data_IF_531087546870
#
_entry.id   IF_531087546870
#
_cell.length_a   1.000
_cell.length_b   1.000
_cell.length_c   1.000
_cell.angle_alpha   90.00
_cell.angle_beta   90.00
_cell.angle_gamma   90.00
#
_symmetry.space_group_name_H-M   'P 1'
#
loop_
_entity.id
_entity.type
_entity.pdbx_description
1 polymer ?
#
# COMPACT_ATOMS: atom_id res chain seq x y z
N UNK A 1 25.08 -9.69 -16.27
CA UNK A 1 23.58 -10.45 -16.11
C UNK A 1 23.11 -9.38 -17.42
N UNK A 2 22.78 -10.88 -18.32
CA UNK A 2 21.97 -10.06 -19.42
C UNK A 2 20.43 -9.71 -19.06
N UNK A 3 19.89 -8.73 -18.81
CA UNK A 3 18.43 -8.58 -18.73
C UNK A 3 18.41 -9.01 -19.95
N UNK A 4 17.46 -10.03 -20.02
CA UNK A 4 16.47 -10.10 -21.23
C UNK A 4 15.60 -9.47 -21.92
N UNK A 5 15.29 -8.53 -22.42
CA UNK A 5 14.65 -7.75 -23.43
C UNK A 5 13.58 -8.41 -23.33
N UNK A 6 12.79 -7.95 -22.12
CA UNK A 6 11.37 -8.66 -21.41
C UNK A 6 10.76 -7.22 -21.34
N UNK A 7 9.72 -7.29 -22.88
CA UNK A 7 8.70 -6.60 -22.82
C UNK A 7 7.71 -6.65 -21.55
N UNK A 8 7.09 -5.18 -20.30
CA UNK A 8 6.35 -5.33 -19.78
C UNK A 8 5.36 -5.83 -20.18
N UNK A 9 4.49 -5.70 -21.49
CA UNK A 9 3.71 -5.96 -22.39
C UNK A 9 2.79 -7.02 -22.25
N UNK A 10 3.61 -8.35 -21.93
CA UNK A 10 3.36 -9.76 -21.59
C UNK A 10 3.48 -10.37 -20.23
N UNK A 11 3.27 -9.55 -19.15
CA UNK A 11 3.25 -10.08 -17.93
C UNK A 11 1.62 -10.53 -17.69
N UNK A 12 1.40 -11.55 -17.75
CA UNK A 12 0.24 -12.40 -17.76
C UNK A 12 -0.07 -12.51 -15.89
N UNK A 13 -1.39 -11.73 -15.55
CA UNK A 13 -1.96 -12.13 -14.43
C UNK A 13 -2.65 -12.82 -14.07
N UNK A 14 -2.22 -13.99 -13.33
CA UNK A 14 -2.71 -15.22 -12.71
C UNK A 14 -3.49 -15.44 -11.60
N UNK A 15 -4.53 -16.43 -11.95
CA UNK A 15 -5.71 -16.19 -10.47
C UNK A 15 -4.63 -16.83 -9.33
N UNK A 16 -4.47 -16.84 -8.13
CA UNK A 16 -4.10 -17.07 -6.68
C UNK A 16 -4.51 -18.44 -6.40
N UNK A 17 -3.93 -19.53 -6.16
CA UNK A 17 -4.84 -21.10 -6.02
C UNK A 17 -3.13 -21.93 -4.50
N UNK A 18 -3.75 -22.42 -3.54
CA UNK A 18 -3.48 -22.93 -2.50
C UNK A 18 -1.73 -23.56 -2.71
N UNK A 19 -1.48 -24.13 -3.92
CA UNK A 19 -0.28 -24.91 -4.30
C UNK A 19 0.09 -23.68 -4.63
N UNK A 20 0.12 -22.37 -4.73
CA UNK A 20 1.31 -21.56 -5.39
C UNK A 20 1.83 -21.19 -4.04
N UNK A 21 3.59 -21.53 -4.37
CA UNK A 21 4.55 -21.21 -3.64
C UNK A 21 5.10 -19.12 -3.57
N UNK A 22 3.64 -18.54 -3.72
CA UNK A 22 4.32 -17.08 -3.53
C UNK A 22 5.40 -16.51 -2.97
N UNK A 23 6.26 -15.84 -3.23
CA UNK A 23 7.06 -15.09 -3.12
C UNK A 23 6.31 -13.03 -2.95
N UNK A 24 5.95 -12.36 -1.74
CA UNK A 24 4.87 -11.54 -1.66
C UNK A 24 6.23 -10.65 -1.75
N UNK A 25 6.21 -9.29 -2.60
CA UNK A 25 7.59 -8.18 -2.49
C UNK A 25 7.28 -6.94 -3.03
N UNK A 26 8.00 -6.01 -2.28
CA UNK A 26 8.14 -4.94 -2.72
C UNK A 26 8.98 -3.82 -1.98
N UNK A 27 8.58 -2.49 -2.04
CA UNK A 27 9.42 -1.48 -1.12
C UNK A 27 8.96 -1.49 0.28
N UNK A 28 9.81 -0.99 1.14
CA UNK A 28 10.09 -0.45 2.16
C UNK A 28 10.71 0.68 2.56
N UNK A 29 10.01 1.64 3.79
CA UNK A 29 10.48 3.23 3.98
C UNK A 29 9.92 3.42 2.82
N UNK A 30 10.30 5.46 3.41
CA UNK A 30 9.74 6.06 2.64
C UNK A 30 9.86 6.30 1.10
N UNK A 31 8.29 6.38 0.19
CA UNK A 31 8.55 6.07 -1.24
C UNK A 31 9.45 7.12 -2.22
N UNK A 32 9.26 8.52 -1.74
CA UNK A 32 9.83 10.02 -1.67
C UNK A 32 11.45 9.54 -2.05
N UNK A 33 11.90 8.99 -1.09
CA UNK A 33 13.41 8.77 -1.03
C UNK A 33 13.79 7.69 -2.20
N UNK A 34 13.01 6.93 -2.98
CA UNK A 34 13.15 5.95 -4.09
C UNK A 34 13.87 7.04 -4.89
N UNK A 35 12.68 7.97 -5.07
CA UNK A 35 13.32 8.81 -6.14
C UNK A 35 14.95 9.50 -6.01
N UNK A 36 14.97 9.47 -4.75
CA UNK A 36 16.74 10.25 -4.62
C UNK A 36 17.72 9.21 -4.44
N UNK A 37 17.59 8.32 -3.94
CA UNK A 37 18.10 7.05 -4.09
C UNK A 37 17.83 6.03 -4.78
N UNK A 38 18.15 6.40 -6.19
CA UNK A 38 17.48 5.42 -7.51
C UNK A 38 17.99 3.91 -7.48
N UNK A 39 17.41 2.64 -7.29
CA UNK A 39 17.60 1.63 -7.61
C UNK A 39 18.61 1.27 -8.44
N UNK A 40 19.56 0.68 -7.97
CA UNK A 40 20.76 -0.14 -8.82
C UNK A 40 20.32 -1.30 -9.71
N UNK A 41 19.29 -1.45 -9.19
CA UNK A 41 18.79 -2.90 -10.10
C UNK A 41 18.84 -4.43 -9.60
N UNK A 42 19.57 -4.41 -8.55
CA UNK A 42 20.40 -5.58 -8.14
C UNK A 42 19.70 -6.28 -7.27
N UNK A 43 18.72 -5.74 -6.07
CA UNK A 43 17.88 -5.36 -4.82
C UNK A 43 17.47 -6.47 -5.00
N UNK A 44 16.29 -6.60 -5.98
CA UNK A 44 15.14 -7.71 -6.26
C UNK A 44 15.58 -9.00 -5.81
N UNK A 45 16.67 -8.93 -7.15
CA UNK A 45 16.90 -10.66 -6.98
C UNK A 45 17.63 -10.96 -5.52
N UNK A 46 18.42 -10.01 -4.64
CA UNK A 46 19.30 -10.15 -3.79
C UNK A 46 18.57 -10.37 -2.32
N UNK A 47 17.40 -9.69 -2.47
CA UNK A 47 16.13 -9.82 -1.32
C UNK A 47 15.50 -11.30 -1.71
N UNK A 48 15.10 -11.39 -2.80
CA UNK A 48 14.79 -13.21 -3.08
C UNK A 48 15.89 -14.04 -3.15
N UNK A 49 16.68 -13.97 -3.10
CA UNK A 49 18.36 -14.82 -2.48
C UNK A 49 17.92 -14.80 -1.06
N UNK A 50 18.22 -13.82 -0.52
CA UNK A 50 18.30 -13.75 0.94
C UNK A 50 16.81 -14.09 1.55
N UNK A 51 15.85 -14.11 1.19
CA UNK A 51 13.89 -14.87 1.39
C UNK A 51 14.33 -16.28 1.35
N UNK A 52 15.22 -16.93 0.01
CA UNK A 52 15.56 -18.37 -0.77
C UNK A 52 16.64 -19.08 0.55
N UNK A 53 17.46 -18.62 1.04
CA UNK A 53 18.39 -18.73 1.86
C UNK A 53 18.14 -19.21 3.41
N UNK A 54 16.44 -18.73 3.86
CA UNK A 54 15.99 -19.08 5.15
C UNK A 54 14.82 -19.72 5.14
N UNK A 55 14.47 -20.02 3.72
CA UNK A 55 13.32 -20.63 3.13
C UNK A 55 12.79 -22.37 3.16
N UNK A 56 12.10 -23.13 3.33
CA UNK A 56 12.65 -24.87 3.17
C UNK A 56 12.03 -25.20 1.87
N UNK A 57 11.60 -24.50 1.34
CA UNK A 57 11.19 -24.85 -0.12
C UNK A 57 11.09 -23.16 -1.54
N UNK A 58 11.36 -23.63 -2.17
CA UNK A 58 11.58 -23.18 -3.36
C UNK A 58 10.03 -22.18 -3.99
N UNK A 59 10.39 -20.92 -4.24
CA UNK A 59 9.26 -20.29 -4.63
C UNK A 59 8.48 -20.19 -6.16
N UNK A 60 7.60 -20.48 -6.92
CA UNK A 60 7.10 -20.93 -7.73
C UNK A 60 6.14 -19.63 -8.76
N UNK A 61 6.18 -18.51 -7.80
CA UNK A 61 5.20 -17.23 -8.17
C UNK A 61 5.99 -16.14 -7.68
N UNK A 62 5.41 -14.81 -7.81
CA UNK A 62 5.88 -13.35 -6.82
C UNK A 62 4.06 -12.85 -6.94
N UNK A 63 3.97 -11.91 -5.87
CA UNK A 63 3.12 -10.78 -6.23
C UNK A 63 3.43 -9.10 -4.69
N UNK A 64 2.89 -8.34 -5.28
CA UNK A 64 2.79 -7.79 -4.00
C UNK A 64 2.73 -7.93 -2.61
N UNK A 65 3.41 -7.43 -1.66
CA UNK A 65 3.06 -7.67 -0.33
C UNK A 65 1.91 -6.69 0.11
N UNK A 66 1.91 -5.82 -0.81
CA UNK A 66 0.65 -4.66 -0.90
C UNK A 66 0.61 -3.99 -2.57
N UNK A 67 -0.80 -3.95 -2.59
CA UNK A 67 -1.21 -3.49 -3.72
C UNK A 67 -1.10 -1.90 -3.64
N UNK A 68 -0.26 -1.31 -4.39
CA UNK A 68 -0.11 0.39 -4.18
C UNK A 68 1.18 1.11 -4.75
N UNK A 69 1.23 2.49 -5.60
CA UNK A 69 2.12 2.49 -5.88
C UNK A 69 3.46 1.68 -6.19
N UNK A 70 4.67 1.58 -5.81
CA UNK A 70 6.02 1.44 -6.31
C UNK A 70 5.80 -0.01 -5.67
N UNK A 71 4.94 -0.98 -5.00
CA UNK A 71 4.90 -2.26 -4.42
C UNK A 71 4.36 -2.65 -5.85
N UNK A 72 3.54 -2.48 -6.24
CA UNK A 72 2.98 -3.07 -7.46
C UNK A 72 3.65 -3.30 -8.54
N UNK A 73 4.23 -2.01 -8.61
CA UNK A 73 5.25 -2.04 -9.84
C UNK A 73 6.73 -3.03 -9.90
N UNK A 74 6.73 -2.94 -8.22
CA UNK A 74 8.13 -3.50 -7.57
C UNK A 74 7.77 -5.36 -8.20
N UNK A 75 6.63 -5.89 -8.07
CA UNK A 75 6.22 -6.86 -8.16
C UNK A 75 6.27 -7.76 -9.93
N UNK A 76 5.50 -6.46 -10.52
CA UNK A 76 5.72 -6.31 -12.08
C UNK A 76 7.03 -6.88 -12.11
N UNK A 77 8.27 -5.95 -12.07
CA UNK A 77 9.38 -5.96 -12.45
C UNK A 77 10.05 -7.29 -11.91
N UNK A 78 9.71 -7.61 -10.66
CA UNK A 78 9.91 -9.03 -9.84
C UNK A 78 9.95 -9.91 -10.81
N UNK A 79 8.33 -9.91 -11.41
CA UNK A 79 7.96 -11.09 -11.97
C UNK A 79 8.97 -11.52 -13.55
N UNK A 80 9.08 -10.28 -14.02
CA UNK A 80 10.26 -9.99 -15.54
C UNK A 80 11.22 -11.00 -15.00
N UNK A 81 11.77 -10.04 -14.16
CA UNK A 81 13.36 -10.41 -13.52
C UNK A 81 13.57 -12.12 -13.07
N UNK A 82 12.21 -12.38 -12.35
CA UNK A 82 12.59 -13.95 -12.29
C UNK A 82 12.50 -14.70 -12.72
N UNK A 83 11.70 -14.76 -14.09
CA UNK A 83 10.29 -14.91 -14.81
C UNK A 83 9.59 -16.14 -13.96
N UNK A 84 8.97 -15.45 -12.79
CA UNK A 84 8.21 -16.34 -12.04
C UNK A 84 6.76 -15.67 -12.26
N UNK A 85 5.92 -16.44 -12.55
CA UNK A 85 4.18 -15.74 -12.81
C UNK A 85 3.65 -14.87 -11.77
N UNK A 86 3.51 -13.70 -11.83
CA UNK A 86 2.52 -12.38 -10.88
C UNK A 86 1.40 -13.08 -11.21
N UNK A 87 1.24 -13.17 -9.32
CA UNK A 87 -0.46 -13.77 -8.64
C UNK A 87 -1.33 -12.67 -8.70
N UNK A 88 -2.72 -12.41 -8.97
CA UNK A 88 -3.37 -11.52 -8.77
C UNK A 88 -3.93 -11.29 -7.09
N UNK A 89 -3.05 -11.14 -6.40
CA UNK A 89 -3.17 -10.82 -4.56
C UNK A 89 -1.69 -10.22 -4.12
N UNK A 90 -2.28 -10.00 -3.09
CA UNK A 90 -1.63 -8.88 -1.95
C UNK A 90 -1.74 -9.60 -0.58
N UNK A 91 -1.23 -9.25 0.34
CA UNK A 91 -1.31 -9.31 1.47
C UNK A 91 -2.02 -7.97 2.22
N UNK A 92 -2.92 -7.29 1.68
CA UNK A 92 -3.43 -5.95 2.39
C UNK A 92 -4.49 -5.82 1.53
N UNK A 93 -4.61 -5.94 0.36
CA UNK A 93 -6.18 -5.64 -0.56
C UNK A 93 -6.24 -4.00 -0.88
N UNK A 94 -4.76 -3.46 -0.17
CA UNK A 94 -4.55 -1.37 -0.77
C UNK A 94 -3.33 -0.90 0.37
N UNK A 95 -3.45 0.07 -0.08
CA UNK A 95 -1.93 0.67 0.57
C UNK A 95 -1.59 0.29 2.03
N UNK A 96 -0.84 0.28 2.37
CA UNK A 96 -0.59 -0.07 3.90
C UNK A 96 0.41 0.85 4.82
N UNK A 97 0.79 1.26 5.83
CA UNK A 97 1.89 2.19 6.48
C UNK A 97 2.93 1.08 7.08
N UNK A 98 2.36 -0.10 7.31
CA UNK A 98 3.05 -0.97 8.26
C UNK A 98 3.09 -2.67 8.17
N UNK A 99 3.66 -3.32 7.84
CA UNK A 99 3.67 -4.45 7.82
C UNK A 99 2.89 -5.14 9.02
N UNK A 100 2.44 -4.79 10.03
CA UNK A 100 1.47 -4.77 11.04
C UNK A 100 0.03 -5.02 10.38
N UNK A 101 -0.06 -4.26 9.38
CA UNK A 101 -1.15 -4.49 8.88
C UNK A 101 -1.65 -5.19 7.74
N UNK A 102 -0.84 -6.32 7.55
CA UNK A 102 -0.83 -7.93 6.70
C UNK A 102 -2.01 -8.62 7.13
N UNK A 103 -2.69 -9.55 6.30
CA UNK A 103 -3.67 -10.10 6.67
C UNK A 103 -2.87 -11.47 6.89
N UNK A 104 -1.81 -11.99 6.34
CA UNK A 104 -1.04 -12.88 6.39
C UNK A 104 -0.56 -12.88 7.92
N UNK A 105 -1.12 -13.76 8.87
CA UNK A 105 -0.81 -13.84 10.12
C UNK A 105 -1.37 -15.29 10.94
N UNK A 106 -1.34 -16.33 10.52
CA UNK A 106 -1.09 -17.46 11.71
C UNK A 106 0.02 -16.97 13.03
N UNK A 107 -0.52 -17.04 13.69
CA UNK A 107 0.71 -17.16 14.75
C UNK A 107 1.68 -18.74 14.92
N UNK A 108 1.09 -19.77 14.78
CA UNK A 108 2.03 -20.67 14.78
C UNK A 108 2.72 -20.67 13.47
N UNK A 109 2.50 -20.01 12.35
CA UNK A 109 3.69 -20.14 11.53
C UNK A 109 4.17 -19.12 11.52
N UNK A 110 5.89 -19.39 11.51
CA UNK A 110 6.61 -18.43 11.30
C UNK A 110 6.47 -17.56 9.78
N UNK A 111 6.62 -16.33 9.46
CA UNK A 111 7.60 -15.74 8.55
C UNK A 111 9.19 -15.47 8.38
N UNK A 112 9.41 -15.55 6.95
CA UNK A 112 10.86 -15.22 6.36
C UNK A 112 10.69 -14.19 6.09
N UNK A 113 11.58 -13.48 6.03
CA UNK A 113 12.01 -12.37 5.07
C UNK A 113 13.49 -12.26 5.00
N UNK A 114 13.78 -11.52 3.37
CA UNK A 114 14.79 -11.31 2.48
C UNK A 114 14.20 -9.72 2.64
N UNK A 115 15.71 -8.79 3.31
CA UNK A 115 16.12 -7.94 2.60
C UNK A 115 16.66 -7.30 1.90
N UNK A 116 17.14 -6.30 0.76
CA UNK A 116 18.26 -5.81 0.42
C UNK A 116 17.73 -4.72 -0.24
N UNK A 117 19.45 -3.65 0.32
CA UNK A 117 19.45 -2.30 -0.36
C UNK A 117 20.23 -1.97 -1.68
N UNK A 118 19.79 -0.87 -1.96
CA UNK A 118 20.57 -0.06 -3.48
C UNK A 118 22.34 -0.62 -3.18
N UNK A 119 22.49 -0.14 -2.24
CA UNK A 119 24.46 -0.38 -1.55
C UNK A 119 24.91 -1.43 -1.28
N UNK A 120 23.78 -2.40 -1.41
CA UNK A 120 24.54 -3.89 -1.26
C UNK A 120 24.26 -4.77 -0.20
N UNK A 121 23.72 -4.23 0.74
CA UNK A 121 23.29 -4.78 2.49
C UNK A 121 22.28 -6.03 2.50
N UNK A 122 22.05 -7.19 2.53
CA UNK A 122 21.70 -8.04 2.22
C UNK A 122 21.02 -8.76 3.72
N UNK A 123 19.77 -8.88 4.23
CA UNK A 123 18.78 -9.23 5.78
C UNK A 123 17.96 -10.35 5.56
N UNK A 124 18.74 -12.01 5.92
CA UNK A 124 17.66 -12.62 6.24
C UNK A 124 16.85 -12.77 7.53
N UNK A 125 15.29 -12.35 7.65
CA UNK A 125 15.09 -12.47 9.15
C UNK A 125 13.93 -13.72 9.08
N UNK A 126 13.79 -14.31 10.26
CA UNK A 126 12.94 -15.42 10.58
C UNK A 126 12.27 -14.82 11.78
N UNK A 127 11.05 -14.59 11.50
CA UNK A 127 10.12 -13.97 12.80
C UNK A 127 8.84 -14.89 12.95
N UNK A 128 8.33 -15.12 14.40
CA UNK A 128 6.86 -15.60 14.39
C UNK A 128 5.82 -14.48 15.11
N UNK A 129 6.67 -12.59 14.90
CA UNK A 129 5.66 -12.05 15.29
C UNK A 129 6.35 -10.71 14.29
N UNK A 130 4.88 -10.27 13.44
CA UNK A 130 5.28 -9.19 12.59
C UNK A 130 6.13 -7.84 13.26
N UNK A 131 5.17 -7.24 14.31
CA UNK A 131 5.40 -6.08 14.61
C UNK A 131 7.04 -6.13 15.27
N UNK A 132 7.57 -7.63 15.26
CA UNK A 132 9.37 -7.61 15.60
C UNK A 132 9.56 -7.69 13.86
N UNK A 133 8.94 -7.85 13.51
CA UNK A 133 9.44 -7.66 11.75
C UNK A 133 9.53 -6.52 11.34
N UNK A 134 8.26 -5.79 11.55
CA UNK A 134 8.38 -4.42 11.06
C UNK A 134 9.33 -3.48 11.96
N UNK A 135 9.56 -3.67 13.22
CA UNK A 135 10.53 -2.97 14.25
C UNK A 135 11.88 -3.00 13.31
N UNK A 136 12.47 -4.39 13.23
CA UNK A 136 13.90 -4.74 13.19
C UNK A 136 14.39 -4.07 11.29
N UNK A 137 13.29 -4.18 10.12
CA UNK A 137 12.84 -3.81 9.11
C UNK A 137 13.09 -2.50 9.36
N UNK A 138 12.21 -1.69 10.30
CA UNK A 138 12.59 0.07 9.93
C UNK A 138 14.07 0.40 10.64
N UNK A 139 14.65 -0.20 11.58
CA UNK A 139 15.91 -0.64 11.84
C UNK A 139 17.03 -0.25 11.12
N UNK A 140 16.50 -1.15 10.27
CA UNK A 140 17.57 -1.45 8.76
C UNK A 140 17.79 -0.85 7.77
N UNK A 141 17.09 0.16 7.22
CA UNK A 141 16.10 0.97 6.44
C UNK A 141 17.63 2.32 6.51
N UNK A 142 18.33 2.89 7.63
CA UNK A 142 19.31 3.44 7.62
C UNK A 142 20.49 2.70 7.20
N UNK A 143 20.40 1.42 6.74
CA UNK A 143 21.82 0.96 5.95
C UNK A 143 21.66 1.21 4.51
N UNK A 144 20.07 0.97 4.23
CA UNK A 144 19.54 1.11 2.30
C UNK A 144 19.03 2.77 2.15
N UNK A 145 19.99 3.87 2.55
CA UNK A 145 19.83 5.06 1.87
C UNK A 145 18.33 5.00 2.30
N UNK A 146 18.00 5.11 3.77
CA UNK A 146 16.60 5.13 3.90
C UNK A 146 15.49 4.03 3.28
N UNK A 147 15.46 3.23 2.41
CA UNK A 147 14.58 2.00 1.72
C UNK A 147 15.41 0.95 1.05
N UNK A 148 14.39 0.03 1.45
CA UNK A 148 15.01 -1.61 1.01
C UNK A 148 13.43 -2.10 0.15
N UNK A 149 14.53 -2.95 -0.52
CA UNK A 149 13.13 -3.92 -0.76
C UNK A 149 13.07 -5.36 -0.38
N UNK A 150 12.21 -5.23 0.35
CA UNK A 150 11.46 -6.60 0.65
C UNK A 150 10.97 -8.04 0.30
N UNK A 151 11.28 -8.73 0.51
CA UNK A 151 10.47 -10.36 -0.27
C UNK A 151 10.69 -11.39 1.42
N UNK A 152 8.92 -11.35 1.43
CA UNK A 152 8.24 -12.13 2.68
C UNK A 152 7.49 -13.34 2.24
N UNK A 153 7.79 -14.56 2.66
CA UNK A 153 6.68 -15.58 2.82
C UNK A 153 6.77 -16.59 4.18
N UNK A 154 5.41 -17.29 3.99
CA UNK A 154 5.28 -18.23 5.33
C UNK A 154 6.70 -19.10 4.97
N UNK A 155 6.97 -19.60 6.45
CA UNK A 155 8.71 -20.22 6.72
C UNK A 155 8.63 -21.80 6.37
N UNK A 156 7.22 -22.25 6.40
CA UNK A 156 6.98 -23.56 6.26
C UNK A 156 5.75 -24.22 5.67
N UNK A 157 4.77 -23.36 4.86
CA UNK A 157 3.83 -23.81 3.87
C UNK A 157 3.54 -22.82 3.24
N UNK A 158 3.03 -22.71 1.47
CA UNK A 158 2.59 -21.83 0.80
C UNK A 158 1.10 -21.02 1.80
N UNK A 159 1.32 -19.42 1.30
CA UNK A 159 0.46 -19.10 1.58
C UNK A 159 -0.91 -19.47 1.40
N UNK A 160 -2.26 -19.56 2.77
CA UNK A 160 -3.81 -19.97 2.87
C UNK A 160 -4.60 -18.78 2.24
N UNK A 161 -5.94 -19.37 2.11
CA UNK A 161 -6.68 -18.47 1.44
C UNK A 161 -6.69 -17.30 2.48
N UNK A 162 -6.73 -17.62 3.67
CA UNK A 162 -7.02 -16.57 5.06
C UNK A 162 -5.59 -15.40 4.70
N UNK A 163 -4.88 -16.02 4.43
CA UNK A 163 -3.65 -15.00 4.00
C UNK A 163 -3.71 -13.94 3.28
N UNK A 164 -4.37 -13.87 2.41
CA UNK A 164 -4.35 -12.96 0.98
C UNK A 164 -6.00 -12.50 0.57
N UNK A 165 -5.45 -11.09 0.19
CA UNK A 165 -6.86 -10.90 -1.08
C UNK A 165 -6.37 -10.31 -2.48
N UNK A 166 -6.88 -11.07 -2.99
CA UNK A 166 -7.48 -10.91 -4.44
C UNK A 166 -8.13 -10.84 -5.28
N UNK A 167 -7.42 -10.21 -6.56
CA UNK A 167 -8.05 -9.85 -7.75
C UNK A 167 -7.67 -7.76 -7.32
N UNK A 168 -6.44 -7.43 -6.85
CA UNK A 168 -6.70 -6.07 -6.56
C UNK A 168 -6.09 -5.45 -7.78
N UNK A 169 -5.10 -6.54 -8.00
CA UNK A 169 -3.98 -6.28 -9.37
C UNK A 169 -4.75 -6.35 -10.54
N UNK A 170 -5.67 -6.33 -10.85
CA UNK A 170 -6.50 -6.73 -11.85
C UNK A 170 -7.47 -5.78 -11.56
N UNK A 171 -8.16 -5.34 -10.35
CA UNK A 171 -9.08 -3.80 -9.89
C UNK A 171 -8.41 -2.55 -10.11
N UNK A 172 -7.00 -2.59 -10.17
CA UNK A 172 -6.26 -1.34 -10.49
C UNK A 172 -5.83 -1.03 -11.82
N UNK A 173 -5.75 -2.51 -12.57
CA UNK A 173 -5.20 -2.48 -13.71
C UNK A 173 -6.34 -1.73 -14.86
N UNK A 174 -7.97 -2.40 -14.44
CA UNK A 174 -9.05 -1.79 -14.79
C UNK A 174 -9.42 -0.28 -15.25
N UNK A 175 -8.95 0.12 -13.29
CA UNK A 175 -8.90 1.48 -12.90
C UNK A 175 -7.99 2.37 -14.05
N UNK A 176 -6.79 2.10 -13.85
CA UNK A 176 -5.95 3.01 -14.76
C UNK A 176 -6.07 2.62 -15.58
N UNK A 177 -6.68 1.66 -16.69
CA UNK A 177 -6.42 1.77 -18.31
C UNK A 177 -8.04 2.68 -18.94
N UNK A 178 -9.41 2.51 -17.63
CA UNK A 178 -10.61 3.71 -18.03
C UNK A 178 -9.17 4.52 -17.78
N UNK A 179 -8.77 5.16 -16.55
CA UNK A 179 -8.10 6.80 -16.60
C UNK A 179 -7.40 6.86 -17.67
N UNK A 180 -6.46 5.79 -18.79
CA UNK A 180 -5.74 6.32 -19.50
C UNK A 180 -6.52 6.42 -20.78
N UNK A 181 -7.56 5.66 -21.11
CA UNK A 181 -8.46 5.98 -22.31
C UNK A 181 -9.78 7.12 -22.24
N UNK A 182 -9.46 7.61 -21.29
CA UNK A 182 -10.35 9.19 -21.08
C UNK A 182 -8.92 10.36 -20.85
N UNK A 183 -7.84 10.25 -20.66
CA UNK A 183 -6.96 11.08 -21.04
C UNK A 183 -6.60 11.56 -19.59
N UNK A 184 -5.44 11.16 -18.65
CA UNK A 184 -5.10 11.99 -17.56
C UNK A 184 -5.32 13.34 -17.15
N UNK A 185 -5.42 14.47 -18.42
CA UNK A 185 -5.99 15.28 -17.93
C UNK A 185 -7.17 15.60 -18.19
N UNK A 186 -8.29 15.37 -17.64
CA UNK A 186 -9.74 15.14 -17.59
C UNK A 186 -10.30 17.04 -16.94
N UNK A 187 -10.66 18.45 -18.29
CA UNK A 187 -11.20 19.13 -17.47
C UNK A 187 -12.88 18.39 -17.28
N UNK A 188 -13.36 17.34 -17.12
CA UNK A 188 -14.50 16.80 -16.96
C UNK A 188 -14.80 15.37 -16.34
N UNK A 189 -15.27 15.34 -14.61
CA UNK A 189 -15.58 14.89 -13.56
C UNK A 189 -16.18 12.96 -14.77
N UNK A 190 -15.04 12.32 -15.44
CA UNK A 190 -15.55 10.90 -15.87
C UNK A 190 -16.03 10.16 -14.54
N UNK A 191 -17.21 9.60 -15.20
CA UNK A 191 -17.82 8.36 -14.17
C UNK A 191 -17.20 7.25 -14.27
N UNK A 192 -16.42 6.90 -13.25
CA UNK A 192 -15.69 5.94 -13.17
C UNK A 192 -16.33 4.60 -12.07
N UNK A 193 -18.11 5.32 -11.83
CA UNK A 193 -18.80 4.69 -10.97
C UNK A 193 -19.08 2.95 -11.15
N UNK A 194 -18.66 2.75 -12.23
CA UNK A 194 -18.99 1.65 -13.22
C UNK A 194 -17.54 0.60 -12.82
N UNK A 195 -16.62 1.28 -12.54
CA UNK A 195 -15.72 0.86 -12.13
C UNK A 195 -15.32 0.27 -10.40
N UNK A 196 -16.27 1.07 -9.82
CA UNK A 196 -16.54 1.20 -8.08
C UNK A 196 -15.82 2.48 -7.65
N UNK A 197 -15.71 3.04 -8.75
CA UNK A 197 -14.92 4.62 -8.23
C UNK A 197 -15.99 6.03 -7.82
N UNK A 198 -15.81 6.46 -6.90
CA UNK A 198 -17.10 7.37 -6.54
C UNK A 198 -16.33 8.66 -6.38
N UNK A 199 -16.57 9.81 -6.81
CA UNK A 199 -16.07 11.48 -6.85
C UNK A 199 -17.15 11.71 -5.38
N UNK A 200 -16.28 12.22 -4.38
CA UNK A 200 -16.64 12.52 -2.89
C UNK A 200 -16.55 14.50 -3.09
N UNK A 201 -15.81 14.86 -3.71
CA UNK A 201 -15.78 16.57 -4.22
C UNK A 201 -14.70 16.71 -5.27
N UNK A 202 -14.63 17.93 -5.77
CA UNK A 202 -13.58 18.97 -6.33
C UNK A 202 -13.34 20.34 -5.71
N UNK A 203 -12.38 20.42 -5.47
CA UNK A 203 -11.99 21.84 -5.11
C UNK A 203 -10.70 21.98 -4.46
N UNK A 204 -10.46 23.57 -4.57
CA UNK A 204 -9.05 24.06 -3.81
C UNK A 204 -8.96 23.86 -2.74
N UNK A 205 -7.55 23.44 -2.38
CA UNK A 205 -7.05 23.15 -0.71
C UNK A 205 -6.96 24.89 -0.15
N UNK A 206 -7.74 24.95 0.39
CA UNK A 206 -7.63 25.83 1.79
C UNK A 206 -6.59 26.05 2.87
N UNK A 207 -6.21 24.49 3.08
CA UNK A 207 -5.66 24.63 4.31
C UNK A 207 -4.61 22.96 4.06
N UNK A 208 -3.78 23.16 4.96
CA UNK A 208 -2.91 21.88 5.08
C UNK A 208 -2.63 22.33 6.87
N UNK A 209 -3.34 21.73 7.52
CA UNK A 209 -2.35 21.24 9.46
C UNK A 209 -1.85 20.17 9.14
N UNK A 210 -0.86 20.49 10.28
CA UNK A 210 -0.61 18.73 10.64
C UNK A 210 -0.46 19.50 12.55
N UNK A 211 -0.95 17.60 12.90
CA UNK A 211 -0.98 17.33 14.24
C UNK A 211 -0.30 15.71 14.70
N UNK A 212 0.05 16.33 15.76
CA UNK A 212 0.65 14.64 16.38
C UNK A 212 -0.62 14.32 17.33
N UNK A 213 -0.71 12.89 16.83
CA UNK A 213 -1.43 11.80 17.52
C UNK A 213 -0.61 10.31 18.22
N UNK A 214 -1.24 10.25 18.80
CA UNK A 214 -0.61 9.04 20.02
C UNK A 214 -0.45 8.04 18.92
N UNK A 215 0.79 7.23 18.48
CA UNK A 215 1.07 6.41 17.31
C UNK A 215 0.03 4.76 18.66
N UNK A 216 -0.89 3.82 18.44
CA UNK A 216 -1.02 2.95 18.65
C UNK A 216 0.10 1.62 18.90
N UNK A 217 1.20 1.88 17.69
CA UNK A 217 2.31 0.67 17.33
C UNK A 217 3.26 0.72 18.40
N UNK A 218 3.15 2.38 18.84
CA UNK A 218 4.83 3.12 20.15
C UNK A 218 4.72 2.06 21.28
N UNK A 219 5.64 1.11 21.60
CA UNK A 219 5.68 0.42 23.01
C UNK A 219 6.70 1.36 24.28
N UNK A 220 6.90 2.22 23.85
CA UNK A 220 7.30 2.96 24.46
C UNK A 220 6.59 3.79 25.00
N UNK A 221 6.57 3.82 26.39
CA UNK A 221 5.45 4.83 27.17
C UNK A 221 5.75 6.06 27.04
N UNK A 222 4.85 6.95 26.48
CA UNK A 222 4.23 8.73 26.18
C UNK A 222 6.14 8.85 24.92
N UNK A 223 6.35 8.00 23.97
CA UNK A 223 7.15 8.41 23.27
C UNK A 223 6.58 7.35 21.86
N UNK A 224 5.97 8.58 20.94
CA UNK A 224 5.66 7.74 19.69
C UNK A 224 4.47 8.74 19.50
N UNK A 225 4.77 9.90 18.13
CA UNK A 225 2.99 10.62 17.61
C UNK A 225 3.47 10.27 16.33
N UNK A 226 2.47 9.93 15.70
CA UNK A 226 2.00 10.20 14.25
C UNK A 226 1.50 10.76 13.98
N UNK A 227 2.30 11.67 12.83
CA UNK A 227 2.10 13.07 12.30
C UNK A 227 1.02 12.87 11.38
N UNK A 228 -0.01 13.62 11.47
CA UNK A 228 -1.66 13.58 10.55
C UNK A 228 -1.85 14.63 9.91
N UNK A 229 -1.84 14.22 8.90
CA UNK A 229 -2.34 15.72 7.41
C UNK A 229 -3.43 16.22 7.71
N UNK A 230 -3.72 17.11 7.77
CA UNK A 230 -5.65 17.56 7.78
C UNK A 230 -5.47 18.53 6.41
N UNK A 231 -6.56 17.99 5.26
CA UNK A 231 -6.20 18.87 3.97
C UNK A 231 -7.98 18.84 4.39
N UNK A 232 -8.44 20.58 4.32
CA UNK A 232 -9.60 21.41 3.78
C UNK A 232 -9.40 21.88 2.72
N UNK A 233 -10.74 21.52 1.84
CA UNK A 233 -11.31 22.10 0.83
C UNK A 233 -12.49 22.47 0.33
N UNK A 234 -12.95 23.17 -0.09
CA UNK A 234 -14.54 23.63 -0.71
C UNK A 234 -14.63 23.31 -1.85
N UNK A 235 -15.74 22.24 -2.10
CA UNK A 235 -16.45 21.91 -3.11
C UNK A 235 -17.00 22.79 -3.82
N UNK A 236 -16.25 23.38 -5.04
CA UNK A 236 -17.13 24.16 -6.00
C UNK A 236 -18.23 24.01 -6.56
N UNK A 237 -18.68 23.09 -6.60
CA UNK A 237 -20.12 22.90 -7.24
C UNK A 237 -21.59 22.91 -5.76
N UNK A 238 -20.77 22.56 -4.70
CA UNK A 238 -21.99 22.12 -3.38
C UNK A 238 -21.47 23.52 -2.43
N UNK A 239 -20.62 24.02 -1.79
CA UNK A 239 -20.28 24.64 -1.39
C UNK A 239 -20.08 24.02 0.27
N UNK A 240 -20.05 22.80 0.16
CA UNK A 240 -19.70 21.96 0.90
C UNK A 240 -18.03 21.88 1.41
N UNK A 241 -17.72 21.35 2.60
CA UNK A 241 -16.58 21.81 2.92
C UNK A 241 -16.09 20.42 3.35
N UNK A 242 -15.10 19.69 2.46
CA UNK A 242 -14.01 18.23 2.82
C UNK A 242 -13.28 18.36 3.63
N UNK A 243 -13.10 17.59 4.68
CA UNK A 243 -11.83 17.32 5.12
C UNK A 243 -11.09 15.76 5.00
N UNK A 244 -10.02 16.00 4.99
CA UNK A 244 -9.09 14.68 4.54
C UNK A 244 -8.04 14.78 5.18
N UNK A 245 -8.28 13.48 6.45
CA UNK A 245 -6.95 13.36 6.97
C UNK A 245 -6.18 12.14 6.51
N UNK A 246 -5.18 12.24 6.52
CA UNK A 246 -3.92 11.26 6.41
C UNK A 246 -2.24 11.38 6.73
N UNK A 247 -2.12 10.33 7.04
CA UNK A 247 -0.81 9.83 7.50
C UNK A 247 -0.21 9.84 6.35
N UNK A 248 0.40 8.38 5.98
CA UNK A 248 1.68 8.37 4.63
C UNK A 248 0.33 7.64 3.50
N UNK A 249 -0.72 7.19 4.76
CA UNK A 249 -2.00 7.13 3.24
C UNK A 249 -3.12 8.41 3.45
N UNK A 250 -4.34 8.44 2.88
CA UNK A 250 -5.18 8.87 3.09
C UNK A 250 -6.23 7.78 4.31
N UNK A 251 -6.83 8.74 5.13
CA UNK A 251 -7.31 7.76 5.95
C UNK A 251 -9.11 7.95 6.12
N UNK A 252 -9.59 9.16 6.45
CA UNK A 252 -10.84 9.46 6.46
C UNK A 252 -10.90 10.99 5.34
N UNK A 253 -12.07 10.75 5.21
CA UNK A 253 -12.64 11.73 4.95
C UNK A 253 -14.38 12.45 5.81
N UNK A 254 -14.22 13.76 6.09
CA UNK A 254 -15.46 14.28 6.45
C UNK A 254 -16.03 15.55 5.18
N UNK A 255 -17.44 15.13 5.60
CA UNK A 255 -18.12 16.48 4.68
C UNK A 255 -19.24 17.07 5.65
N UNK A 256 -18.75 18.35 5.31
CA UNK A 256 -19.24 19.44 6.68
C UNK A 256 -19.24 18.52 8.53
N UNK A 257 -18.49 18.29 8.18
CA UNK A 257 -18.65 17.58 9.79
C UNK A 257 -18.61 16.13 9.83
N UNK A 258 -19.74 15.83 8.95
CA UNK A 258 -20.03 14.19 8.94
C UNK A 258 -18.99 13.51 8.18
N UNK A 259 -18.72 12.32 8.90
CA UNK A 259 -17.77 11.09 8.05
C UNK A 259 -18.62 10.23 7.12
N UNK A 260 -18.14 10.59 6.27
CA UNK A 260 -18.30 10.28 4.99
C UNK A 260 -18.18 8.46 4.30
N UNK A 261 -16.46 8.84 4.91
CA UNK A 261 -15.74 7.38 4.74
C UNK A 261 -14.63 7.34 5.50
N UNK A 262 -13.76 6.25 5.87
CA UNK A 262 -12.70 5.53 6.63
C UNK A 262 -12.06 4.30 6.05
N UNK A 263 -10.54 4.38 6.29
CA UNK A 263 -10.37 2.89 6.30
C UNK A 263 -10.90 1.96 6.99
N UNK A 264 -11.31 1.05 6.47
CA UNK A 264 -10.12 0.09 5.01
C UNK A 264 -10.65 0.78 3.42
N UNK A 265 -11.81 1.24 3.24
CA UNK A 265 -11.92 2.17 2.03
C UNK A 265 -11.13 3.01 1.95
N UNK A 266 -10.79 2.82 0.54
CA UNK A 266 -9.45 3.63 -0.30
C UNK A 266 -9.89 5.03 -0.92
N UNK A 267 -9.14 5.85 -0.21
CA UNK A 267 -9.26 7.56 -0.53
C UNK A 267 -7.82 7.84 -1.56
N UNK A 268 -8.22 8.41 -2.31
CA UNK A 268 -7.54 8.86 -3.25
C UNK A 268 -8.19 10.55 -3.83
N UNK A 269 -6.66 10.83 -3.97
CA UNK A 269 -6.79 12.32 -4.39
C UNK A 269 -6.24 12.36 -5.82
N UNK A 270 -6.61 13.05 -6.45
CA UNK A 270 -6.03 13.53 -7.82
C UNK A 270 -5.93 15.04 -8.47
N UNK A 271 -5.14 15.76 -8.36
CA UNK A 271 -4.42 16.88 -9.01
C UNK A 271 -5.27 17.09 -10.04
N UNK A 272 -6.07 17.75 -10.64
CA UNK A 272 -7.37 17.94 -11.69
C UNK A 272 -6.60 18.62 -12.89
N UNK A 273 -5.62 19.23 -12.34
CA UNK A 273 -4.60 19.69 -14.09
C UNK A 273 -3.68 18.50 -14.50
N UNK A 274 -3.48 17.68 -13.88
CA UNK A 274 -2.31 16.63 -14.28
C UNK A 274 -3.19 15.30 -14.66
N UNK A 275 -4.21 15.01 -13.63
CA UNK A 275 -5.02 14.05 -13.69
C UNK A 275 -4.42 12.55 -13.25
N UNK A 276 -2.69 13.05 -12.16
CA UNK A 276 -2.22 12.25 -11.44
C UNK A 276 -2.82 12.39 -9.98
N UNK A 277 -2.47 11.38 -9.24
CA UNK A 277 -2.79 10.58 -8.37
C UNK A 277 -1.55 11.24 -7.00
N UNK A 278 -2.15 11.71 -6.18
CA UNK A 278 -1.44 12.78 -5.69
C UNK A 278 -0.88 11.74 -4.08
N UNK A 279 0.23 11.39 -3.82
CA UNK A 279 0.20 10.98 -2.03
C UNK A 279 0.03 12.22 -1.16
N UNK A 280 -0.12 11.88 0.27
CA UNK A 280 -0.47 12.95 1.18
C UNK A 280 0.40 14.41 1.10
N UNK A 281 2.07 13.60 0.84
CA UNK A 281 3.12 14.23 1.14
C UNK A 281 3.21 15.26 -0.58
N UNK A 282 2.56 14.84 -1.50
CA UNK A 282 2.58 15.83 -2.34
C UNK A 282 1.26 16.39 -2.51
N UNK A 283 0.23 16.59 -1.63
CA UNK A 283 -1.11 17.96 -1.49
C UNK A 283 -0.11 18.99 -0.94
N UNK A 284 -0.56 20.57 -1.71
CA UNK A 284 -0.15 21.65 -0.99
C UNK A 284 -1.26 22.20 -0.96
N UNK A 285 -1.34 23.38 -0.05
CA UNK A 285 -1.95 24.85 0.12
C UNK A 285 -2.26 25.30 -1.56
N UNK A 286 -3.93 25.36 -2.42
CA UNK A 286 -3.52 26.06 -3.53
C UNK A 286 -3.84 25.03 -4.62
N UNK A 287 -3.49 23.69 -4.38
CA UNK A 287 -3.70 22.89 -5.40
C UNK A 287 -5.31 22.64 -5.59
N UNK A 288 -5.76 22.30 -6.97
CA UNK A 288 -7.25 21.97 -7.20
C UNK A 288 -7.08 20.44 -7.38
N UNK A 289 -7.88 19.36 -6.50
CA UNK A 289 -8.12 18.71 -6.25
C UNK A 289 -9.33 17.78 -6.18
N UNK A 290 -9.17 16.65 -6.91
CA UNK A 290 -10.43 15.74 -6.80
C UNK A 290 -10.53 14.73 -5.65
N UNK A 291 -11.62 14.40 -5.00
CA UNK A 291 -11.49 13.31 -3.83
C UNK A 291 -12.18 12.49 -4.32
N UNK A 292 -11.76 11.07 -4.38
CA UNK A 292 -12.44 9.65 -4.44
C UNK A 292 -12.22 8.59 -3.62
N UNK A 293 -13.14 7.47 -3.59
CA UNK A 293 -13.55 6.54 -2.77
C UNK A 293 -13.37 5.39 -3.32
N UNK A 294 -12.87 4.24 -3.30
CA UNK A 294 -13.61 2.85 -3.71
C UNK A 294 -13.25 2.09 -2.72
N UNK A 295 -14.07 0.87 -2.92
CA UNK A 295 -14.24 0.27 -1.88
C UNK A 295 -13.30 -0.68 -1.32
N UNK A 296 -13.23 -1.16 -0.10
CA UNK A 296 -12.04 -2.07 0.17
C UNK A 296 -12.67 -3.19 -0.20
N UNK A 297 -11.94 -4.67 -0.75
CA UNK A 297 -12.65 -5.54 -1.20
C UNK A 297 -12.97 -6.81 -0.52
N UNK A 298 -14.17 -6.06 0.94
CA UNK A 298 -14.46 -6.95 1.80
C UNK A 298 -14.93 -8.36 1.42
N UNK A 299 -15.27 -8.60 0.50
CA UNK A 299 -15.90 -9.82 0.02
C UNK A 299 -14.66 -11.12 -0.43
N UNK A 300 -13.43 -10.55 -0.27
CA UNK A 300 -12.37 -11.08 -0.89
C UNK A 300 -11.33 -11.47 -0.05
N UNK A 301 -11.52 -11.20 1.32
CA UNK A 301 -10.75 -10.95 2.45
C UNK A 301 -11.35 -12.71 3.45
N UNK A 302 -10.89 -14.11 3.39
CA UNK A 302 -10.92 -14.92 3.83
C UNK A 302 -11.01 -14.55 5.40
N UNK A 303 -10.63 -13.79 5.94
CA UNK A 303 -10.55 -13.97 7.47
C UNK A 303 -11.08 -12.21 7.83
N UNK A 304 -12.01 -12.33 8.99
CA UNK A 304 -12.86 -11.20 9.73
C UNK A 304 -11.94 -10.40 10.89
N UNK A 305 -10.55 -11.02 11.01
CA UNK A 305 -9.51 -10.05 11.69
C UNK A 305 -8.57 -8.74 10.80
N UNK A 306 -8.92 -9.37 9.33
CA UNK A 306 -7.58 -8.40 8.43
C UNK A 306 -7.52 -7.46 8.84
N UNK A 307 -9.55 -6.47 8.73
CA UNK A 307 -9.93 -5.52 8.62
C UNK A 307 -10.06 -4.58 9.73
N UNK A 308 -9.41 -5.17 11.04
CA UNK A 308 -9.45 -4.60 12.48
C UNK A 308 -8.20 -3.07 12.40
N UNK A 309 -6.71 -4.39 11.66
CA UNK A 309 -5.55 -3.68 11.73
C UNK A 309 -5.54 -2.53 10.71
N UNK A 310 -6.35 -2.49 9.85
CA UNK A 310 -6.58 -1.37 8.74
C UNK A 310 -7.67 -0.52 9.44
N UNK A 311 -8.49 -0.77 10.41
CA UNK A 311 -9.36 0.77 10.49
C UNK A 311 -8.73 2.15 11.65
N UNK A 312 -9.30 2.70 11.59
CA UNK A 312 -8.63 3.98 12.22
C UNK A 312 -7.82 4.22 13.65
N UNK A 313 -8.51 3.48 14.64
CA UNK A 313 -7.66 3.19 15.42
C UNK A 313 -6.55 2.92 15.51
N UNK A 314 -6.47 1.86 14.40
CA UNK A 314 -4.77 1.18 14.05
C UNK A 314 -3.86 2.54 14.03
N UNK A 315 -4.48 3.92 13.24
CA UNK A 315 -3.61 4.57 12.97
C UNK A 315 -3.73 6.08 14.40
N UNK A 316 -4.02 5.47 15.69
CA UNK A 316 -4.66 6.30 16.64
C UNK A 316 -5.58 7.35 16.12
N UNK A 317 -6.41 7.08 15.81
CA UNK A 317 -7.74 7.45 15.30
C UNK A 317 -8.82 7.07 15.65
N UNK A 318 -8.81 6.54 16.99
CA UNK A 318 -10.34 5.63 17.66
C UNK A 318 -11.37 6.76 18.35
N UNK A 319 -10.59 7.73 18.46
CA UNK A 319 -11.82 8.71 18.87
C UNK A 319 -12.80 9.22 17.92
N UNK A 320 -12.55 8.95 16.77
CA UNK A 320 -13.01 9.65 15.24
C UNK A 320 -14.14 8.52 14.85
N UNK A 321 -13.95 7.10 15.06
CA UNK A 321 -14.96 6.51 15.01
C UNK A 321 -15.95 6.56 15.80
N UNK A 322 -15.60 6.70 16.95
CA UNK A 322 -16.98 6.96 18.22
C UNK A 322 -17.63 8.34 17.93
N UNK A 323 -17.66 9.53 17.97
CA UNK A 323 -18.07 10.32 17.62
C UNK A 323 -18.85 10.62 16.52
N UNK A 324 -18.89 9.61 15.64
CA UNK A 324 -19.97 9.29 14.11
C UNK A 324 -20.43 8.70 14.24
N UNK A 325 -20.67 7.90 14.88
CA UNK A 325 -21.83 6.43 15.42
C UNK A 325 -22.62 6.93 16.43
N UNK A 326 -23.16 7.97 17.13
CA UNK A 326 -23.31 8.51 18.14
C UNK A 326 -24.37 10.22 17.40
#
# INVERSE_FOLDING_TARGET
MRYNNAEVDSVAIQQWNEQSRTCAVGIVGPTEVVDEALPSGSELASAFESLAQVSTYSFNSVMPWQVGGVCTLTAVASSVLLDLPLIDADLVGRAASSLEQVACFDPFSPLNAGLASSTGERVSIRTRDLAHLERTVRQMLGFGCGWMVLAIAPASSPFQTTDVVHGQLSVARRIGHEMMQTGYGLKDRHDLSHVGVKILGEGRITENAHYGVKDPQSRFAGQGSRNVRSFTLHDQRSETVLRVEATNEFLLVLVDGELVVAAPDIISLQDVHTGVLCSPQEVRHGMVVRVMTSPYPYERIAGKRDVERLQLSAYGLAEREQVFKA
#
